data_IF_907745132299
#
_entry.id   IF_907745132299
#
_cell.length_a   1.000
_cell.length_b   1.000
_cell.length_c   1.000
_cell.angle_alpha   90.00
_cell.angle_beta   90.00
_cell.angle_gamma   90.00
#
_symmetry.space_group_name_H-M   'P 1'
#
loop_
_entity.id
_entity.type
_entity.pdbx_description
1 polymer ?
#
# COMPACT_ATOMS: atom_id res chain seq x y z
N UNK A 1 -29.69 -7.13 26.31
CA UNK A 1 -28.21 -6.13 25.86
C UNK A 1 -27.29 -6.95 24.86
N UNK A 2 -28.15 -6.41 23.66
CA UNK A 2 -27.23 -6.99 22.30
C UNK A 2 -25.39 -6.87 22.48
N UNK A 3 -25.29 -8.07 21.89
CA UNK A 3 -23.79 -8.02 21.90
C UNK A 3 -23.40 -7.05 20.34
N UNK A 4 -23.20 -5.88 20.52
CA UNK A 4 -22.18 -5.29 19.83
C UNK A 4 -21.28 -6.07 19.23
N UNK A 5 -20.74 -6.77 18.16
CA UNK A 5 -20.15 -7.26 17.52
C UNK A 5 -19.30 -6.19 17.12
N UNK A 6 -18.27 -5.59 17.99
CA UNK A 6 -17.07 -5.17 17.44
C UNK A 6 -16.37 -5.80 16.52
N UNK A 7 -16.50 -5.15 14.99
CA UNK A 7 -15.80 -5.73 13.79
C UNK A 7 -14.49 -5.48 14.27
N UNK A 8 -13.57 -6.55 14.25
CA UNK A 8 -12.64 -6.13 14.64
C UNK A 8 -11.11 -5.67 13.41
N UNK A 9 -11.34 -3.93 13.12
CA UNK A 9 -10.44 -4.07 12.34
C UNK A 9 -9.42 -4.24 12.34
N UNK A 10 -8.69 -4.99 11.17
CA UNK A 10 -7.84 -6.11 11.33
C UNK A 10 -6.16 -5.33 10.96
N UNK A 11 -6.54 -4.28 9.69
CA UNK A 11 -5.46 -3.42 9.09
C UNK A 11 -6.01 -1.87 8.82
N UNK A 12 -5.42 -0.43 9.35
CA UNK A 12 -5.90 0.47 8.48
C UNK A 12 -4.71 0.76 7.66
N UNK A 13 -5.41 1.44 6.41
CA UNK A 13 -4.39 1.79 5.56
C UNK A 13 -4.69 3.86 6.05
N UNK A 14 -3.26 4.16 5.13
CA UNK A 14 -3.00 5.49 6.63
C UNK A 14 -2.10 6.34 4.98
N UNK A 15 -2.74 7.20 4.16
CA UNK A 15 -2.33 7.39 2.71
C UNK A 15 -1.26 8.98 3.81
N UNK A 16 -0.34 8.89 3.68
CA UNK A 16 0.68 9.81 3.88
C UNK A 16 1.14 10.55 3.64
N UNK A 17 0.93 10.70 1.61
CA UNK A 17 0.87 11.65 0.74
C UNK A 17 -0.09 10.96 -0.25
N UNK A 18 -0.64 11.72 -1.01
CA UNK A 18 -1.49 11.13 -2.55
C UNK A 18 -0.55 12.12 -3.74
N UNK A 19 0.79 12.46 -3.50
CA UNK A 19 1.83 12.88 -4.39
C UNK A 19 2.23 11.96 -4.83
N UNK A 20 2.04 11.58 -6.16
CA UNK A 20 3.48 10.62 -6.51
C UNK A 20 4.04 11.13 -7.95
N UNK A 21 5.25 10.69 -7.77
CA UNK A 21 6.36 10.77 -9.03
C UNK A 21 6.32 10.47 -9.70
N UNK A 22 5.33 9.56 -10.31
CA UNK A 22 4.90 8.69 -11.79
C UNK A 22 3.30 9.30 -11.94
N UNK A 23 3.19 8.58 -13.38
CA UNK A 23 1.83 9.12 -13.88
C UNK A 23 1.06 7.32 -14.19
N UNK A 24 0.95 6.16 -13.81
CA UNK A 24 0.76 5.32 -14.59
C UNK A 24 -0.72 5.06 -15.09
N UNK A 25 -0.71 4.29 -16.41
CA UNK A 25 -2.13 4.67 -16.81
C UNK A 25 -2.59 3.72 -15.79
N UNK A 26 -2.60 2.58 -15.23
CA UNK A 26 -2.98 1.60 -14.66
C UNK A 26 -3.86 2.28 -13.19
N UNK A 27 -2.81 3.15 -12.76
CA UNK A 27 -3.30 4.06 -11.24
C UNK A 27 -5.07 4.66 -11.15
N UNK A 28 -5.28 4.62 -10.17
CA UNK A 28 -6.78 5.63 -10.24
C UNK A 28 -6.20 7.13 -10.38
N UNK A 29 -7.14 8.04 -10.85
CA UNK A 29 -6.72 9.36 -10.39
C UNK A 29 -7.57 10.32 -9.66
N UNK A 30 -7.52 10.37 -8.60
CA UNK A 30 -8.10 11.42 -7.42
C UNK A 30 -8.22 12.46 -8.20
N UNK A 31 -9.66 13.08 -7.44
CA UNK A 31 -9.69 14.60 -7.69
C UNK A 31 -9.02 15.84 -6.45
N UNK A 32 -9.08 15.19 -5.44
CA UNK A 32 -8.89 15.58 -4.15
C UNK A 32 -7.11 16.44 -3.88
N UNK A 33 -7.15 17.72 -3.82
CA UNK A 33 -6.07 18.51 -3.70
C UNK A 33 -4.86 17.44 -3.06
N UNK A 34 -3.38 17.90 -3.73
CA UNK A 34 -1.97 17.46 -3.18
C UNK A 34 -1.88 17.41 -1.91
N UNK A 35 -1.73 16.33 -0.81
CA UNK A 35 -1.58 17.03 0.53
C UNK A 35 -0.43 15.73 0.74
N UNK A 36 0.47 16.37 1.93
CA UNK A 36 1.38 15.64 2.89
C UNK A 36 0.89 15.45 3.92
N UNK A 37 0.69 14.29 4.87
CA UNK A 37 0.52 14.57 6.40
C UNK A 37 1.87 15.11 7.19
N UNK A 38 1.86 16.05 7.90
CA UNK A 38 2.64 16.59 8.62
C UNK A 38 2.65 15.30 10.26
N UNK A 39 4.14 15.20 10.74
CA UNK A 39 4.26 14.56 11.81
C UNK A 39 3.37 14.61 12.45
N UNK A 40 2.82 15.57 13.04
CA UNK A 40 1.93 15.67 14.10
C UNK A 40 0.53 15.15 13.85
N UNK A 41 0.15 15.56 12.50
CA UNK A 41 -0.99 14.72 12.18
C UNK A 41 -1.03 13.35 11.95
N UNK A 42 -0.17 13.11 11.79
CA UNK A 42 0.54 11.45 11.75
C UNK A 42 0.45 10.58 12.60
N UNK A 43 1.52 11.47 14.15
CA UNK A 43 1.53 11.03 15.47
C UNK A 43 -0.53 10.90 15.99
N UNK A 44 -0.88 11.77 15.44
CA UNK A 44 -2.05 11.85 16.12
C UNK A 44 -3.51 10.91 15.62
N UNK A 45 -3.49 10.57 14.31
CA UNK A 45 -3.63 9.45 13.59
C UNK A 45 -3.13 8.10 14.36
N UNK A 46 -1.62 7.92 14.64
CA UNK A 46 -1.54 6.49 14.93
C UNK A 46 -1.93 6.60 16.60
N UNK A 47 -1.84 7.72 17.22
CA UNK A 47 -2.44 7.29 18.33
C UNK A 47 -3.98 7.03 18.84
N UNK A 48 -4.78 7.28 17.57
CA UNK A 48 -5.93 6.29 17.56
C UNK A 48 -5.98 5.29 17.07
N UNK A 49 -5.54 5.28 15.71
CA UNK A 49 -5.18 3.76 15.18
C UNK A 49 -4.71 2.55 15.79
N UNK A 50 -3.55 2.73 17.07
CA UNK A 50 -3.29 1.45 17.66
C UNK A 50 -4.34 0.89 18.85
N UNK A 51 -5.11 1.07 18.88
CA UNK A 51 -6.18 1.12 20.01
C UNK A 51 -6.97 -0.27 18.68
N UNK A 52 -6.97 0.00 17.51
CA UNK A 52 -7.69 -0.86 16.69
C UNK A 52 -7.01 -2.35 16.35
N UNK A 53 -5.82 -1.92 15.64
CA UNK A 53 -4.69 -2.70 15.38
C UNK A 53 -3.21 -2.29 15.11
N UNK A 54 -2.34 -2.88 15.32
CA UNK A 54 -1.23 -2.58 15.24
C UNK A 54 -0.55 -2.89 13.59
N UNK A 55 -1.39 -3.40 12.57
CA UNK A 55 -0.93 -3.68 11.44
C UNK A 55 -1.53 -2.31 10.76
N UNK A 56 -0.62 -1.18 10.21
CA UNK A 56 -0.84 -0.32 9.06
C UNK A 56 0.17 -0.39 7.55
N UNK A 57 -0.49 -0.13 6.91
CA UNK A 57 -0.53 0.45 5.29
C UNK A 57 -0.54 1.90 4.82
N UNK A 58 1.10 2.04 4.86
CA UNK A 58 1.34 3.37 4.32
C UNK A 58 1.42 3.85 2.67
N UNK A 59 -0.08 3.44 2.20
CA UNK A 59 -0.32 3.70 1.21
C UNK A 59 -2.23 3.74 0.58
N UNK A 60 -2.29 4.92 0.11
CA UNK A 60 -4.10 4.66 -0.87
C UNK A 60 -3.50 5.01 -2.09
N UNK A 61 -3.03 6.65 -2.22
CA UNK A 61 -2.72 7.00 -3.79
C UNK A 61 -1.29 7.55 -3.29
N UNK A 62 -0.35 7.89 -4.26
CA UNK A 62 0.90 9.07 -4.57
C UNK A 62 2.08 7.73 -4.22
N UNK A 63 3.03 8.33 -3.92
CA UNK A 63 4.04 7.14 -3.80
C UNK A 63 5.23 7.56 -1.89
N UNK A 64 4.80 6.82 -1.39
CA UNK A 64 5.26 7.12 0.57
C UNK A 64 6.60 7.81 0.35
N UNK A 65 7.60 6.77 -0.25
CA UNK A 65 9.10 7.45 -0.49
C UNK A 65 8.86 8.78 -0.73
N UNK A 66 7.98 9.66 -1.44
CA UNK A 66 8.19 11.08 -2.16
C UNK A 66 8.29 12.16 -0.43
N UNK A 67 7.86 11.24 0.47
CA UNK A 67 7.51 12.06 1.83
C UNK A 67 9.08 12.20 2.46
N UNK A 68 9.21 13.99 2.64
CA UNK A 68 10.59 13.78 3.13
C UNK A 68 10.89 13.48 4.34
N UNK A 69 9.75 13.10 5.25
CA UNK A 69 10.36 13.38 7.15
C UNK A 69 9.83 11.43 6.74
N UNK A 70 10.04 10.10 6.03
CA UNK A 70 9.59 9.07 5.43
C UNK A 70 10.10 8.52 7.04
N UNK A 71 11.43 8.58 7.24
CA UNK A 71 12.07 8.23 8.20
C UNK A 71 11.30 8.25 9.73
N UNK A 72 11.17 9.59 9.71
CA UNK A 72 10.45 9.82 11.01
C UNK A 72 9.20 9.16 10.93
N UNK A 73 8.49 9.44 10.49
CA UNK A 73 6.66 8.47 10.37
C UNK A 73 7.57 7.10 10.56
N UNK A 74 8.29 6.12 10.56
CA UNK A 74 8.32 5.00 10.43
C UNK A 74 9.06 4.76 12.09
N UNK A 75 10.05 6.15 12.76
CA UNK A 75 10.14 6.34 14.21
C UNK A 75 8.86 6.19 15.05
N UNK A 76 7.76 7.34 14.51
CA UNK A 76 7.04 6.94 15.28
C UNK A 76 6.23 6.33 14.86
N UNK A 77 6.18 5.02 14.38
CA UNK A 77 5.57 4.09 14.26
C UNK A 77 6.33 2.47 15.30
N UNK A 78 7.54 2.88 14.80
CA UNK A 78 8.36 2.07 16.27
C UNK A 78 8.20 2.20 17.66
N UNK A 79 8.08 3.78 18.03
CA UNK A 79 7.69 4.27 19.58
C UNK A 79 5.97 3.63 20.01
N UNK A 80 5.26 3.55 19.28
CA UNK A 80 4.23 2.79 19.11
C UNK A 80 3.97 1.67 18.65
N UNK A 81 4.93 0.58 18.45
CA UNK A 81 4.87 -0.67 18.64
C UNK A 81 3.91 -0.89 17.15
N UNK A 82 3.85 -0.04 15.73
CA UNK A 82 3.04 -0.09 14.36
C UNK A 82 3.95 -1.38 13.72
N UNK A 83 3.42 -2.22 13.16
CA UNK A 83 4.03 -3.11 12.08
C UNK A 83 3.40 -2.39 10.81
N UNK A 84 4.32 -2.06 9.77
CA UNK A 84 4.33 -0.81 8.82
C UNK A 84 4.33 -1.85 7.69
N UNK A 85 3.02 -2.23 6.78
CA UNK A 85 3.50 -2.45 5.84
C UNK A 85 3.21 -1.48 3.96
N UNK A 86 4.64 -1.36 3.76
CA UNK A 86 4.83 -0.09 2.54
C UNK A 86 4.67 -0.82 1.40
N UNK A 87 3.90 -0.09 0.57
CA UNK A 87 3.91 0.13 -1.10
C UNK A 87 4.51 0.79 -1.79
N UNK A 88 5.42 1.04 -2.56
CA UNK A 88 6.14 1.87 -3.26
C UNK A 88 6.32 1.51 -5.06
N UNK A 89 6.71 2.37 -5.82
CA UNK A 89 7.09 1.98 -6.93
C UNK A 89 8.75 2.44 -7.40
N UNK A 90 9.13 1.85 -6.06
CA UNK A 90 10.95 1.80 -6.01
C UNK A 90 11.76 2.82 -6.70
N UNK A 91 11.59 3.86 -7.08
CA UNK A 91 12.45 4.77 -7.91
C UNK A 91 13.09 5.27 -6.91
N UNK A 92 12.81 5.69 -5.59
CA UNK A 92 13.44 6.27 -4.49
C UNK A 92 14.35 5.37 -3.38
N UNK A 93 14.09 4.32 -3.50
CA UNK A 93 14.37 3.08 -3.02
C UNK A 93 16.22 3.34 -2.91
N UNK A 94 17.34 3.94 -3.82
CA UNK A 94 18.36 4.40 -3.28
C UNK A 94 18.44 5.35 -2.49
N UNK A 95 17.80 5.98 -1.54
CA UNK A 95 17.69 6.86 -0.50
C UNK A 95 17.38 5.99 0.53
N UNK A 96 16.67 5.17 0.50
CA UNK A 96 16.21 4.74 2.05
C UNK A 96 16.94 2.72 1.79
N UNK A 97 17.83 2.82 1.21
CA UNK A 97 18.61 1.74 1.67
C UNK A 97 18.83 1.45 3.04
N UNK A 98 18.69 1.90 3.81
CA UNK A 98 18.68 1.52 5.39
C UNK A 98 17.67 1.22 5.99
N UNK A 99 16.33 1.38 5.13
CA UNK A 99 15.05 1.02 5.81
C UNK A 99 15.00 -0.30 6.21
N UNK A 100 15.09 -1.08 5.32
CA UNK A 100 15.33 -2.64 5.19
C UNK A 100 15.50 -3.00 6.68
N UNK A 101 16.21 -2.72 7.47
CA UNK A 101 16.28 -3.21 9.06
C UNK A 101 15.41 -2.12 10.00
N UNK A 102 14.69 -1.61 9.07
CA UNK A 102 13.89 -0.56 10.49
C UNK A 102 13.05 -1.50 11.16
N UNK A 103 12.61 -1.75 12.16
CA UNK A 103 12.14 -2.55 13.33
C UNK A 103 10.51 -2.34 12.82
N UNK A 104 10.05 -1.08 13.06
CA UNK A 104 8.32 -1.63 12.17
C UNK A 104 8.19 -1.52 11.08
N UNK A 105 8.91 -2.04 10.60
CA UNK A 105 9.22 -2.24 8.70
C UNK A 105 8.73 -3.43 8.43
N UNK A 106 7.24 -4.14 8.74
CA UNK A 106 6.96 -5.88 8.45
C UNK A 106 7.22 -6.01 7.08
N UNK A 107 6.84 -5.15 5.96
CA UNK A 107 6.63 -5.70 4.56
C UNK A 107 7.15 -4.62 3.98
N UNK A 108 7.64 -4.67 2.65
CA UNK A 108 7.96 -4.17 1.99
C UNK A 108 7.17 -4.58 0.43
N UNK A 109 6.02 -4.20 -0.39
CA UNK A 109 5.85 -4.34 -1.80
C UNK A 109 6.13 -3.36 -2.90
N UNK A 110 7.11 -3.80 -3.21
CA UNK A 110 7.48 -3.01 -4.81
C UNK A 110 7.20 -2.87 -6.12
N UNK A 111 6.40 -2.00 -6.18
CA UNK A 111 5.55 -2.66 -7.91
C UNK A 111 6.13 -2.29 -8.65
N UNK A 112 7.28 -3.17 -9.59
CA UNK A 112 7.84 -3.00 -10.41
C UNK A 112 7.20 -3.36 -11.58
N UNK A 113 5.78 -2.99 -11.90
CA UNK A 113 4.85 -3.22 -12.58
C UNK A 113 4.60 -1.48 -13.29
N UNK A 114 5.27 -0.13 -12.21
CA UNK A 114 5.56 0.93 -12.35
C UNK A 114 6.24 1.14 -13.45
N UNK A 115 7.65 0.15 -13.76
CA UNK A 115 8.65 0.08 -14.34
C UNK A 115 8.65 1.04 -15.85
N UNK A 116 7.01 0.53 -16.32
CA UNK A 116 6.88 0.99 -17.53
C UNK A 116 6.63 2.70 -17.71
N UNK A 117 6.83 3.27 -16.71
CA UNK A 117 5.79 4.16 -16.81
C UNK A 117 7.10 5.13 -16.09
N UNK A 118 8.09 4.86 -15.61
CA UNK A 118 9.79 5.78 -15.30
C UNK A 118 10.64 6.05 -16.31
N UNK A 119 11.11 6.81 -16.28
CA UNK A 119 12.29 7.66 -16.92
C UNK A 119 13.59 7.58 -16.60
N UNK A 120 13.74 6.20 -15.71
CA UNK A 120 14.90 6.04 -15.07
C UNK A 120 15.66 5.00 -15.57
N UNK A 121 17.10 5.02 -15.66
CA UNK A 121 17.82 4.38 -16.62
C UNK A 121 17.41 2.98 -15.63
N UNK A 122 17.18 1.75 -16.35
CA UNK A 122 16.60 0.81 -16.46
C UNK A 122 17.75 -0.30 -15.24
N UNK A 123 19.16 -0.35 -15.93
CA UNK A 123 20.14 -0.86 -15.06
C UNK A 123 20.34 -0.39 -13.74
N UNK A 124 20.38 0.87 -13.58
CA UNK A 124 20.48 1.59 -12.56
C UNK A 124 19.33 1.65 -11.02
N UNK A 125 18.17 1.21 -12.08
CA UNK A 125 17.21 0.93 -11.14
C UNK A 125 16.88 -1.11 -10.88
N UNK A 126 17.52 -1.34 -11.42
CA UNK A 126 17.51 -2.71 -11.06
C UNK A 126 18.79 -3.17 -10.35
N UNK A 127 20.03 -2.57 -10.42
CA UNK A 127 20.94 -2.35 -9.71
C UNK A 127 20.83 -1.95 -8.03
N UNK A 128 19.82 -0.70 -8.10
CA UNK A 128 19.23 -0.45 -6.85
C UNK A 128 18.58 -1.49 -6.00
N UNK A 129 18.05 -1.93 -6.83
CA UNK A 129 16.84 -3.22 -6.45
C UNK A 129 17.54 -4.17 -5.73
N UNK A 130 18.40 -4.76 -6.65
CA UNK A 130 19.00 -6.00 -6.33
C UNK A 130 19.56 -6.04 -5.24
N UNK A 131 20.01 -4.42 -4.99
CA UNK A 131 21.18 -4.29 -3.50
C UNK A 131 20.37 -4.63 -2.47
N UNK A 132 18.71 -3.44 -2.56
CA UNK A 132 18.26 -4.16 -1.74
C UNK A 132 17.63 -5.26 -1.23
N UNK A 133 17.19 -6.20 -2.66
CA UNK A 133 17.01 -7.37 -2.16
C UNK A 133 18.03 -7.98 -1.29
N UNK A 134 19.30 -8.38 -1.86
CA UNK A 134 20.51 -8.79 -1.13
C UNK A 134 20.46 -8.28 0.52
N UNK A 135 20.16 -7.05 0.78
CA UNK A 135 20.87 -6.81 1.89
C UNK A 135 19.66 -7.33 2.57
N UNK A 136 18.18 -7.04 2.63
CA UNK A 136 17.13 -7.53 2.96
C UNK A 136 17.02 -9.23 3.44
N UNK A 137 17.80 -9.92 2.71
CA UNK A 137 18.04 -11.21 2.71
C UNK A 137 18.76 -11.81 3.51
N UNK A 138 19.70 -10.42 4.39
CA UNK A 138 20.57 -10.45 5.02
C UNK A 138 20.21 -10.59 6.73
N UNK A 139 19.40 -9.74 6.39
CA UNK A 139 18.84 -9.86 7.84
C UNK A 139 17.63 -10.84 7.98
N UNK A 140 16.79 -11.23 7.36
CA UNK A 140 15.29 -12.48 7.18
C UNK A 140 14.63 -11.19 7.56
N UNK A 141 14.45 -9.87 7.22
CA UNK A 141 13.67 -9.09 7.73
C UNK A 141 13.86 -7.35 6.72
N UNK A 142 12.59 -6.81 6.28
CA UNK A 142 11.60 -6.97 6.28
C UNK A 142 10.92 -8.22 5.27
N UNK A 143 9.65 -8.90 5.21
CA UNK A 143 9.58 -9.46 4.10
C UNK A 143 9.50 -8.45 2.38
N UNK A 144 10.00 -8.93 1.97
CA UNK A 144 10.26 -8.34 0.55
C UNK A 144 9.83 -8.53 -0.55
N UNK A 145 8.60 -8.13 -1.33
CA UNK A 145 7.66 -8.66 -2.22
C UNK A 145 8.03 -7.84 -3.49
N UNK A 146 7.78 -8.14 -4.37
CA UNK A 146 8.56 -7.93 -6.14
C UNK A 146 7.05 -8.00 -7.07
N UNK A 147 6.44 -7.16 -7.44
CA UNK A 147 5.29 -7.42 -8.07
C UNK A 147 5.23 -6.98 -9.39
N UNK A 148 4.98 -7.67 -10.24
CA UNK A 148 4.34 -7.44 -11.52
C UNK A 148 2.73 -8.06 -11.55
N UNK A 149 2.24 -7.31 -12.82
CA UNK A 149 0.73 -7.55 -13.17
C UNK A 149 0.80 -7.85 -14.47
N UNK A 150 -0.04 -8.94 -15.03
CA UNK A 150 -0.04 -9.73 -15.75
C UNK A 150 -0.63 -8.58 -16.99
N UNK A 151 -0.41 -8.33 -18.14
CA UNK A 151 -1.22 -7.21 -19.05
C UNK A 151 -0.94 -8.48 -20.22
N UNK A 152 -2.48 -9.46 -20.94
CA UNK A 152 -1.87 -9.71 -22.14
C UNK A 152 -2.21 -8.47 -22.96
N UNK A 153 -2.45 -7.76 -22.76
CA UNK A 153 -2.94 -6.34 -23.94
C UNK A 153 -2.12 -5.53 -24.10
N UNK A 154 -0.88 -5.44 -23.58
CA UNK A 154 0.40 -4.55 -23.80
C UNK A 154 1.54 -5.24 -23.80
N UNK A 155 2.11 -4.82 -24.60
CA UNK A 155 3.73 -4.88 -25.02
C UNK A 155 4.43 -4.28 -23.77
N UNK A 156 5.28 -4.93 -22.74
CA UNK A 156 6.12 -4.42 -21.02
C UNK A 156 7.04 -4.93 -21.58
N UNK A 157 8.18 -4.11 -22.28
CA UNK A 157 9.76 -4.57 -22.98
C UNK A 157 10.25 -4.37 -21.11
N UNK A 158 10.53 -3.22 -20.48
CA UNK A 158 10.97 -3.09 -19.77
C UNK A 158 10.39 -4.01 -18.42
N UNK A 159 9.39 -4.84 -18.26
CA UNK A 159 8.78 -5.43 -17.77
C UNK A 159 9.79 -6.95 -17.62
N UNK A 160 9.67 -7.23 -18.91
CA UNK A 160 10.35 -8.16 -19.71
C UNK A 160 11.63 -8.60 -19.31
N UNK A 161 12.88 -7.13 -19.29
CA UNK A 161 13.83 -7.29 -19.58
C UNK A 161 14.55 -7.28 -17.53
N UNK A 162 13.32 -6.70 -16.65
CA UNK A 162 13.21 -6.56 -15.32
C UNK A 162 12.99 -8.72 -15.09
N UNK A 163 12.48 -9.17 -15.35
CA UNK A 163 12.38 -10.85 -15.42
C UNK A 163 13.23 -11.09 -15.89
N UNK A 164 14.04 -10.87 -16.65
CA UNK A 164 15.10 -11.54 -17.41
C UNK A 164 16.50 -11.39 -16.36
N UNK A 165 16.99 -10.13 -16.05
CA UNK A 165 17.51 -9.59 -14.91
C UNK A 165 17.37 -10.70 -14.16
N UNK A 166 16.20 -10.98 -12.83
CA UNK A 166 16.23 -11.52 -12.21
C UNK A 166 16.26 -13.17 -12.59
N UNK A 167 15.67 -13.73 -13.05
CA UNK A 167 16.10 -14.84 -13.55
C UNK A 167 17.66 -15.25 -13.49
N UNK A 168 18.15 -14.15 -14.32
CA UNK A 168 20.00 -14.76 -14.21
C UNK A 168 20.65 -14.71 -13.02
N UNK A 169 20.11 -13.31 -12.35
CA UNK A 169 20.90 -12.50 -11.18
C UNK A 169 20.80 -13.71 -10.01
N UNK A 170 19.55 -15.05 -10.01
CA UNK A 170 19.21 -15.40 -9.05
C UNK A 170 18.98 -16.74 -9.30
N UNK A 171 19.38 -17.47 -10.48
CA UNK A 171 18.87 -18.27 -11.16
C UNK A 171 17.33 -19.07 -11.36
N UNK A 172 16.43 -18.41 -11.60
CA UNK A 172 14.92 -18.67 -11.63
C UNK A 172 14.70 -18.71 -12.58
N UNK A 173 13.53 -19.48 -12.95
CA UNK A 173 12.79 -19.96 -14.31
C UNK A 173 11.53 -18.99 -14.03
N UNK A 174 11.24 -17.94 -13.49
CA UNK A 174 9.61 -16.95 -13.45
C UNK A 174 9.44 -16.95 -14.54
N UNK A 175 8.10 -17.15 -14.46
CA UNK A 175 7.29 -17.44 -15.28
C UNK A 175 5.80 -16.72 -14.97
N UNK A 176 5.25 -16.20 -15.60
CA UNK A 176 4.13 -15.78 -15.40
C UNK A 176 3.00 -16.39 -15.08
N UNK A 177 2.67 -18.23 -15.33
CA UNK A 177 2.44 -19.04 -15.29
C UNK A 177 1.70 -19.19 -13.67
N UNK A 178 3.15 -18.73 -13.23
CA UNK A 178 2.87 -19.00 -11.62
C UNK A 178 2.18 -17.89 -10.70
N UNK A 179 2.07 -17.88 -9.66
CA UNK A 179 1.48 -16.28 -9.20
C UNK A 179 2.57 -16.13 -8.30
N UNK A 180 3.63 -16.96 -7.59
CA UNK A 180 4.13 -16.59 -6.43
C UNK A 180 5.72 -17.81 -6.33
N UNK A 181 6.72 -16.57 -6.07
CA UNK A 181 8.07 -17.49 -5.95
C UNK A 181 8.62 -16.71 -4.84
N UNK A 182 9.51 -17.97 -3.80
CA UNK A 182 10.04 -17.57 -2.95
C UNK A 182 11.59 -17.77 -3.90
N UNK A 183 12.38 -16.31 -3.83
CA UNK A 183 13.89 -16.28 -4.23
C UNK A 183 14.88 -16.31 -3.19
N UNK A 184 14.65 -16.04 -1.64
CA UNK A 184 15.03 -16.27 -0.51
C UNK A 184 13.87 -16.54 0.24
N UNK A 185 14.87 -16.53 1.34
CA UNK A 185 14.12 -16.71 2.81
C UNK A 185 13.01 -16.01 3.42
N UNK A 186 13.10 -14.50 2.69
CA UNK A 186 11.89 -13.61 3.26
C UNK A 186 11.82 -12.78 1.87
N UNK A 187 11.96 -13.09 0.71
CA UNK A 187 12.06 -12.54 -0.33
C UNK A 187 11.19 -13.17 -1.15
N UNK A 188 9.93 -12.69 -2.23
CA UNK A 188 9.37 -13.05 -3.17
C UNK A 188 9.37 -12.24 -4.14
N UNK A 189 8.90 -12.76 -5.20
CA UNK A 189 8.13 -12.01 -6.90
C UNK A 189 6.53 -12.88 -7.19
N UNK A 190 5.87 -11.67 -6.88
CA UNK A 190 4.60 -12.23 -6.99
C UNK A 190 3.73 -11.81 -9.03
N UNK A 191 3.09 -12.48 -9.33
CA UNK A 191 2.23 -12.41 -10.50
C UNK A 191 1.15 -11.76 -10.42
N UNK A 192 0.43 -11.01 -10.74
CA UNK A 192 -0.91 -10.54 -10.22
C UNK A 192 -1.58 -10.02 -11.46
N UNK A 193 -3.07 -10.24 -11.35
CA UNK A 193 -3.91 -9.78 -12.80
C UNK A 193 -3.94 -8.32 -12.46
N UNK A 194 -3.93 -7.66 -13.39
CA UNK A 194 -4.61 -5.87 -13.34
C UNK A 194 -5.81 -6.20 -13.28
N UNK A 195 -6.58 -5.34 -12.16
CA UNK A 195 -7.79 -5.34 -11.72
C UNK A 195 -8.33 -3.53 -11.89
N UNK A 196 -9.73 -3.54 -12.65
CA UNK A 196 -10.32 -2.46 -12.43
C UNK A 196 -10.84 -2.02 -11.34
N UNK A 197 -10.26 -0.60 -11.22
CA UNK A 197 -10.65 0.30 -10.09
C UNK A 197 -12.10 0.66 -10.48
N UNK A 198 -12.49 0.49 -8.81
CA UNK A 198 -14.19 0.87 -8.51
C UNK A 198 -14.29 2.23 -9.35
N UNK A 199 -15.63 2.13 -10.03
CA UNK A 199 -16.03 3.40 -10.54
C UNK A 199 -17.37 3.44 -10.04
N UNK A 200 -18.57 4.50 -9.86
CA UNK A 200 -19.96 4.92 -9.90
C UNK A 200 -20.28 4.93 -11.30
N UNK A 201 -19.94 5.20 -12.12
CA UNK A 201 -20.13 4.89 -13.81
C UNK A 201 -20.40 3.67 -14.39
N UNK A 202 -19.61 3.39 -13.63
CA UNK A 202 -20.13 1.65 -14.20
C UNK A 202 -20.81 1.12 -13.46
N UNK A 203 -21.70 -0.32 -14.16
CA UNK A 203 -22.69 -0.85 -13.47
C UNK A 203 -22.08 -2.15 -11.98
N UNK A 204 -22.74 -2.91 -11.46
CA UNK A 204 -21.98 -3.16 -9.98
C UNK A 204 -21.96 -4.90 -11.13
N UNK A 205 -20.46 -4.89 -11.11
CA UNK A 205 -20.13 -5.93 -11.06
C UNK A 205 -20.94 -7.58 -10.79
N UNK A 206 -21.35 -7.11 -9.49
CA UNK A 206 -22.29 -8.37 -9.15
C UNK A 206 -23.26 -7.82 -8.23
N UNK A 207 -24.73 -8.44 -8.30
CA UNK A 207 -25.55 -7.58 -7.30
C UNK A 207 -25.97 -8.50 -5.55
N UNK A 208 -24.66 -9.91 -5.26
CA UNK A 208 -24.30 -10.77 -4.19
C UNK A 208 -22.99 -10.71 -4.04
N UNK A 209 -22.61 -10.21 -3.04
CA UNK A 209 -21.35 -10.11 -2.63
C UNK A 209 -20.90 -9.97 -0.98
N UNK A 210 -19.88 -10.17 -0.93
CA UNK A 210 -19.10 -9.94 0.66
C UNK A 210 -17.89 -9.12 0.57
N UNK A 211 -17.95 -7.83 1.16
CA UNK A 211 -16.61 -6.53 1.32
C UNK A 211 -16.40 -7.01 2.19
N UNK A 212 -14.85 -6.79 2.26
CA UNK A 212 -13.69 -6.03 3.48
C UNK A 212 -14.06 -4.91 3.98
N UNK A 213 -14.20 -4.16 3.22
CA UNK A 213 -14.48 -2.63 3.57
C UNK A 213 -15.15 -2.44 4.57
N UNK A 214 -14.72 -1.30 5.56
CA UNK A 214 -15.78 -1.38 6.91
C UNK A 214 -15.80 -2.28 7.94
N UNK A 215 -15.77 -3.81 7.03
CA UNK A 215 -16.26 -4.97 8.21
C UNK A 215 -14.33 -5.25 8.87
N UNK A 216 -13.44 -5.35 8.33
CA UNK A 216 -12.17 -6.10 8.42
C UNK A 216 -10.85 -5.08 8.34
N UNK A 217 -11.41 -3.84 7.41
CA UNK A 217 -9.95 -2.50 7.15
C UNK A 217 -10.83 -1.87 6.25
N UNK A 218 -10.16 -0.34 7.16
CA UNK A 218 -10.61 1.01 6.50
C UNK A 218 -9.35 1.82 5.97
N UNK A 219 -9.78 2.83 5.46
CA UNK A 219 -8.61 4.10 4.80
C UNK A 219 -8.90 5.14 5.46
N UNK A 220 -7.22 5.91 5.55
CA UNK A 220 -7.22 7.34 5.91
C UNK A 220 -6.72 7.98 5.22
N UNK A 221 -7.21 8.98 4.89
CA UNK A 221 -6.97 9.62 3.30
C UNK A 221 -5.78 10.99 4.00
N UNK A 222 -5.21 11.57 3.06
CA UNK A 222 -4.09 12.50 3.55
C UNK A 222 -4.92 14.08 4.04
N UNK A 223 -5.89 14.13 3.76
CA UNK A 223 -6.94 14.95 4.01
C UNK A 223 -7.65 14.63 5.46
N UNK A 224 -7.52 13.42 6.28
CA UNK A 224 -8.39 13.18 7.15
C UNK A 224 -9.68 12.28 7.15
N UNK A 225 -9.98 12.25 5.53
CA UNK A 225 -11.28 11.14 5.33
C UNK A 225 -11.08 9.73 5.83
N UNK A 226 -11.99 9.24 6.10
CA UNK A 226 -12.35 7.77 6.73
C UNK A 226 -12.97 7.36 5.76
N UNK A 227 -12.40 6.38 4.66
CA UNK A 227 -13.38 5.90 3.76
C UNK A 227 -13.48 4.34 4.31
N UNK A 228 -14.15 3.40 3.63
CA UNK A 228 -14.22 1.76 3.62
C UNK A 228 -13.30 1.10 3.50
N UNK A 229 -12.31 1.47 2.77
CA UNK A 229 -10.84 0.76 1.86
C UNK A 229 -10.14 1.56 1.05
N UNK A 230 -8.66 1.40 0.60
CA UNK A 230 -7.79 2.17 -0.07
C UNK A 230 -8.11 1.97 -1.57
N UNK A 231 -9.36 1.76 -1.71
CA UNK A 231 -9.79 1.43 -3.29
C UNK A 231 -10.81 2.60 -3.21
N UNK A 232 -11.45 3.46 -2.26
CA UNK A 232 -12.14 4.45 -2.24
C UNK A 232 -11.16 5.69 -2.20
N UNK A 233 -10.33 6.19 -3.09
CA UNK A 233 -9.56 7.03 -3.51
C UNK A 233 -10.18 8.83 -3.45
N UNK A 234 -11.37 8.99 -3.50
CA UNK A 234 -11.80 10.12 -3.68
C UNK A 234 -13.20 10.14 -2.41
N UNK A 235 -13.12 9.52 -1.55
CA UNK A 235 -13.76 9.45 -0.83
C UNK A 235 -15.18 9.06 -0.90
N UNK A 236 -15.85 8.53 -2.51
CA UNK A 236 -17.40 8.69 -2.69
C UNK A 236 -17.85 8.08 -1.27
N UNK A 237 -17.12 7.32 -0.35
CA UNK A 237 -18.56 6.87 0.45
C UNK A 237 -16.99 7.32 1.97
N UNK A 238 -17.62 8.38 2.38
CA UNK A 238 -17.33 9.05 3.39
C UNK A 238 -18.25 8.48 4.96
N UNK A 239 -16.68 8.01 5.49
CA UNK A 239 -17.13 7.80 7.07
C UNK A 239 -17.53 8.62 8.26
N UNK A 240 -16.22 9.64 7.84
CA UNK A 240 -16.13 10.63 8.97
C UNK A 240 -14.73 11.17 8.37
N UNK A 241 -14.11 12.48 9.67
CA UNK A 241 -12.67 12.60 9.18
C UNK A 241 -12.23 12.50 10.60
N UNK A 242 -10.96 12.02 10.62
CA UNK A 242 -9.97 11.93 11.85
C UNK A 242 -9.62 12.89 12.52
N UNK A 243 -9.46 14.21 11.55
CA UNK A 243 -9.24 15.55 12.14
C UNK A 243 -10.50 16.42 12.85
N UNK A 244 -11.58 16.08 13.08
CA UNK A 244 -12.71 16.28 13.43
C UNK A 244 -13.32 15.53 14.75
N UNK A 245 -13.17 14.43 14.24
CA UNK A 245 -13.48 13.11 15.24
C UNK A 245 -12.71 11.77 15.60
N UNK A 246 -12.68 11.43 16.93
CA UNK A 246 -11.66 10.55 17.04
C UNK A 246 -12.51 9.05 16.02
N UNK A 247 -11.42 7.89 15.90
CA UNK A 247 -11.43 6.77 15.38
C UNK A 247 -12.74 6.34 15.76
N UNK A 248 -12.54 6.09 17.52
CA UNK A 248 -13.89 5.41 17.88
C UNK A 248 -15.20 6.36 17.81
N UNK A 249 -15.39 7.34 17.61
CA UNK A 249 -16.51 8.13 17.26
C UNK A 249 -17.30 8.08 15.71
N UNK A 250 -16.47 8.06 14.92
CA UNK A 250 -16.50 7.69 13.48
C UNK A 250 -17.12 6.07 13.28
N UNK A 251 -16.38 5.14 14.00
CA UNK A 251 -16.54 3.68 13.83
C UNK A 251 -17.95 3.51 14.19
N UNK A 252 -18.08 4.69 15.08
CA UNK A 252 -19.71 4.24 16.23
C UNK A 252 -20.95 4.79 15.56
N UNK A 253 -20.71 5.90 14.28
CA UNK A 253 -21.76 6.88 13.93
C UNK A 253 -22.50 6.23 12.63
N UNK A 254 -23.54 6.60 12.03
CA UNK A 254 -24.67 6.36 11.60
C UNK A 254 -23.97 6.00 9.54
N UNK A 255 -23.29 6.55 9.17
CA UNK A 255 -22.31 5.84 8.28
C UNK A 255 -22.02 4.67 8.28
N UNK A 256 -21.12 4.53 9.53
CA UNK A 256 -20.31 3.41 9.25
C UNK A 256 -21.25 2.23 9.76
N UNK A 257 -22.61 2.65 10.40
CA UNK A 257 -23.05 1.63 10.83
C UNK A 257 -23.71 0.79 9.80
N UNK A 258 -24.26 2.04 9.35
CA UNK A 258 -25.46 2.05 7.86
C UNK A 258 -24.73 0.89 6.98
N UNK A 259 -23.10 1.40 6.30
CA UNK A 259 -22.83 0.78 5.69
C UNK A 259 -22.41 -0.90 5.89
N UNK A 260 -21.49 -1.55 7.37
CA UNK A 260 -21.43 -2.48 7.64
C UNK A 260 -22.46 -3.15 7.94
N UNK A 261 -24.43 -2.50 8.02
CA UNK A 261 -25.35 -3.27 7.93
C UNK A 261 -25.80 -3.20 6.61
N UNK A 262 -25.22 -3.01 5.41
CA UNK A 262 -26.09 -3.29 4.34
C UNK A 262 -25.08 -4.14 3.14
N UNK A 263 -23.60 -4.64 4.03
CA UNK A 263 -22.72 -6.01 3.89
C UNK A 263 -22.92 -7.02 4.78
#
# INVERSE_FOLDING_TARGET
MAKVMTNKIKRIYIEITNICNLSCSFCSKHHRENKMLSLDEFSSIIKDVKQYTKYIYLHVQGEPLTHPDFNKILYICDENEMQVQLVTNGTFLYKYLDIYSHPSLRKISISLQSIEYQSVNLEDYMHTLITFIDYSATFKHPIVEVRFWRNDQYDLPKTKKCIDILNEKYTLSLTERNNHYRIKENIYVDFDNMFSWPDLENMPLEKNGTCLGAKTQIAILSNGDVVPCCLDTDAHVLLGNIFKNDLNTILHDEPYKKLVKEF
#
